data_IF_338515018364
#
_entry.id   IF_338515018364
#
_cell.length_a   1.000
_cell.length_b   1.000
_cell.length_c   1.000
_cell.angle_alpha   90.00
_cell.angle_beta   90.00
_cell.angle_gamma   90.00
#
_symmetry.space_group_name_H-M   'P 1'
#
loop_
_entity.id
_entity.type
_entity.pdbx_description
1 polymer ?
#
# COMPACT_ATOMS: atom_id res chain seq x y z
N UNK A 1 14.68 -0.53 -17.50
CA UNK A 1 14.32 0.54 -16.98
C UNK A 1 12.76 1.12 -17.29
N UNK A 2 12.15 1.05 -15.70
CA UNK A 2 10.93 1.87 -15.79
C UNK A 2 11.11 3.53 -16.41
N UNK A 3 10.55 3.40 -17.40
CA UNK A 3 10.50 4.76 -18.10
C UNK A 3 9.39 5.70 -17.34
N UNK A 4 9.68 6.99 -16.59
CA UNK A 4 9.02 8.20 -16.29
C UNK A 4 7.92 8.23 -17.35
N UNK A 5 6.54 8.78 -17.10
CA UNK A 5 5.75 8.38 -17.64
C UNK A 5 6.19 10.27 -18.31
N UNK A 6 6.14 10.91 -19.30
CA UNK A 6 6.37 12.39 -19.88
C UNK A 6 5.39 12.91 -19.96
N UNK A 7 4.72 13.07 -18.69
CA UNK A 7 3.71 14.11 -18.07
C UNK A 7 4.06 15.29 -18.18
N UNK A 8 3.60 15.98 -18.63
CA UNK A 8 3.42 17.71 -18.40
C UNK A 8 2.31 18.24 -18.33
N UNK A 9 2.62 18.63 -16.85
CA UNK A 9 1.18 18.92 -16.39
C UNK A 9 1.36 20.79 -16.75
N UNK A 10 2.14 21.11 -17.14
CA UNK A 10 1.99 23.37 -17.27
C UNK A 10 1.21 23.47 -17.47
N UNK A 11 0.54 24.29 -17.08
CA UNK A 11 -1.19 24.82 -17.44
C UNK A 11 -2.44 23.74 -17.07
N UNK A 12 -1.90 22.53 -16.99
CA UNK A 12 -3.01 21.52 -16.96
C UNK A 12 -3.64 21.83 -15.85
N UNK A 13 -5.17 21.56 -15.47
CA UNK A 13 -6.48 21.86 -14.87
C UNK A 13 -6.77 20.62 -13.99
N UNK A 14 -6.30 20.56 -13.01
CA UNK A 14 -6.11 19.30 -12.21
C UNK A 14 -6.89 19.75 -10.87
N UNK A 15 -8.33 19.23 -11.00
CA UNK A 15 -9.36 19.10 -10.00
C UNK A 15 -8.66 17.62 -8.75
N UNK A 16 -8.28 17.97 -7.59
CA UNK A 16 -8.34 16.97 -6.26
C UNK A 16 -9.28 16.60 -6.06
N UNK A 17 -10.04 15.40 -5.51
CA UNK A 17 -11.13 14.95 -4.60
C UNK A 17 -11.29 14.29 -3.52
N UNK A 18 -11.22 15.38 -2.51
CA UNK A 18 -10.78 15.34 -0.82
C UNK A 18 -9.86 15.55 -0.26
N UNK A 19 -9.82 16.28 0.88
CA UNK A 19 -8.89 17.27 1.44
C UNK A 19 -8.39 16.36 2.64
N UNK A 20 -8.34 15.09 2.92
CA UNK A 20 -7.05 14.11 3.22
C UNK A 20 -5.87 14.11 3.30
N UNK A 21 -4.94 13.12 4.11
CA UNK A 21 -3.65 13.27 3.13
C UNK A 21 -3.27 12.75 2.03
N UNK A 22 -4.13 12.18 1.16
CA UNK A 22 -4.02 12.00 -0.38
C UNK A 22 -3.89 13.39 -1.07
N UNK A 23 -5.45 13.93 -0.54
CA UNK A 23 -5.63 15.26 -1.48
C UNK A 23 -4.47 16.50 -1.41
N UNK A 24 -3.93 16.44 0.10
CA UNK A 24 -2.66 16.95 0.20
C UNK A 24 -1.56 16.71 -0.33
N UNK A 25 -1.16 15.82 -0.21
CA UNK A 25 0.28 14.83 -1.09
C UNK A 25 -0.03 15.37 -2.57
N UNK A 26 -1.23 15.36 -3.54
CA UNK A 26 -1.49 15.12 -4.76
C UNK A 26 -1.62 16.50 -5.13
N UNK A 27 -2.45 17.31 -4.40
CA UNK A 27 -2.36 18.75 -4.88
C UNK A 27 -1.20 19.66 -4.27
N UNK A 28 -0.56 19.55 -3.53
CA UNK A 28 0.95 19.96 -3.65
C UNK A 28 1.81 19.45 -4.71
N UNK A 29 1.78 17.99 -5.05
CA UNK A 29 2.77 17.72 -6.53
C UNK A 29 2.30 18.24 -7.27
N UNK A 30 1.09 18.39 -8.08
CA UNK A 30 0.62 18.63 -8.97
C UNK A 30 0.70 20.13 -9.18
N UNK A 31 0.36 21.03 -8.19
CA UNK A 31 1.26 22.54 -8.41
C UNK A 31 2.57 22.88 -8.47
N UNK A 32 3.53 21.62 -7.86
CA UNK A 32 4.65 21.58 -7.94
C UNK A 32 5.31 21.61 -9.21
N UNK A 33 4.43 20.70 -9.73
CA UNK A 33 4.82 20.40 -11.43
C UNK A 33 4.07 21.29 -12.35
N UNK A 34 3.78 22.67 -11.85
CA UNK A 34 3.08 23.60 -12.83
C UNK A 34 2.12 23.22 -12.89
N UNK A 35 1.09 22.51 -12.57
CA UNK A 35 -0.57 22.35 -12.67
C UNK A 35 -1.10 23.46 -12.08
N UNK A 36 -2.49 24.03 -12.56
CA UNK A 36 -3.88 24.92 -12.33
C UNK A 36 -4.40 23.94 -11.11
N UNK A 37 -4.26 24.26 -10.27
CA UNK A 37 -5.00 22.94 -9.23
C UNK A 37 -6.45 23.75 -8.27
N UNK A 38 -6.92 23.02 -8.34
CA UNK A 38 -8.63 23.24 -7.92
C UNK A 38 -8.63 21.93 -6.72
N UNK A 39 -8.02 21.73 -5.42
CA UNK A 39 -8.96 21.30 -4.06
C UNK A 39 -10.39 21.51 -3.53
N UNK A 40 -10.73 19.93 -3.79
CA UNK A 40 -12.69 20.18 -3.16
C UNK A 40 -12.91 19.28 -2.33
N UNK A 41 -13.41 19.28 -1.44
CA UNK A 41 -13.89 18.76 -0.34
C UNK A 41 -15.59 18.93 -0.33
N UNK A 42 -16.45 17.78 0.35
CA UNK A 42 -17.61 18.62 0.51
C UNK A 42 -17.98 18.60 1.90
N UNK A 43 -16.68 17.99 2.61
CA UNK A 43 -16.88 18.29 4.04
C UNK A 43 -15.54 19.22 4.33
N UNK A 44 -16.04 20.70 5.68
CA UNK A 44 -15.61 21.46 6.17
C UNK A 44 -14.52 20.90 6.88
N UNK A 45 -13.86 19.91 7.23
CA UNK A 45 -13.44 19.78 8.07
C UNK A 45 -11.75 19.62 8.01
N UNK A 46 -11.56 19.98 6.95
CA UNK A 46 -9.47 20.46 6.82
C UNK A 46 -8.86 21.07 7.71
N UNK A 47 -7.80 20.82 8.22
CA UNK A 47 -7.10 21.88 9.04
C UNK A 47 -6.72 23.14 8.28
N UNK A 48 -7.21 24.03 9.17
CA UNK A 48 -6.89 25.38 8.70
C UNK A 48 -5.48 25.42 8.34
N UNK A 49 -4.17 25.45 8.94
CA UNK A 49 -3.00 25.53 8.53
C UNK A 49 -2.96 24.48 7.08
N UNK A 50 -3.13 23.78 6.79
CA UNK A 50 -3.59 23.17 5.58
C UNK A 50 -4.20 24.22 4.49
N UNK A 51 -5.57 24.40 4.61
CA UNK A 51 -5.81 25.36 3.91
C UNK A 51 -5.15 26.53 3.42
N UNK A 52 -4.53 26.80 4.97
CA UNK A 52 -3.48 28.27 4.68
C UNK A 52 -2.72 27.89 3.58
N UNK A 53 -1.76 26.84 3.61
CA UNK A 53 -0.62 26.49 3.09
C UNK A 53 -0.78 26.43 1.89
N UNK A 54 -1.70 25.36 1.71
CA UNK A 54 -2.25 25.26 -0.22
C UNK A 54 -2.55 26.48 -0.63
N UNK A 55 -3.01 27.75 -0.62
CA UNK A 55 -3.54 28.99 -0.76
C UNK A 55 -2.35 30.13 -0.66
N UNK A 56 -1.18 29.73 0.06
CA UNK A 56 -0.18 30.79 -0.22
C UNK A 56 0.59 30.01 -1.32
N UNK A 57 0.15 28.61 -1.89
CA UNK A 57 1.12 28.48 -3.37
C UNK A 57 0.26 28.57 -4.11
N UNK A 58 -0.79 29.19 -4.29
CA UNK A 58 -1.98 29.48 -5.42
C UNK A 58 -2.68 28.72 -5.82
N UNK A 59 -2.93 27.09 -4.96
CA UNK A 59 -3.96 26.25 -4.74
C UNK A 59 -5.65 27.02 -4.88
N UNK A 60 -6.79 26.34 -5.40
CA UNK A 60 -7.52 26.96 -5.61
C UNK A 60 -8.67 25.95 -4.46
N UNK A 61 -9.41 26.48 -3.43
CA UNK A 61 -9.92 25.65 -2.61
C UNK A 61 -11.68 25.54 -2.65
N UNK A 62 -12.25 24.38 -2.54
CA UNK A 62 -13.51 24.56 -2.02
C UNK A 62 -13.43 23.67 -0.79
N UNK A 63 -13.90 23.97 0.33
CA UNK A 63 -14.35 23.40 1.70
C UNK A 63 -15.69 23.55 2.24
N UNK A 64 -16.41 22.36 2.02
CA UNK A 64 -17.52 22.22 2.60
C UNK A 64 -18.36 21.97 1.46
N UNK A 65 -18.25 21.82 0.12
CA UNK A 65 -19.12 21.22 -0.95
C UNK A 65 -18.24 21.69 -2.07
N UNK A 66 -18.94 21.03 -3.10
CA UNK A 66 -18.64 21.38 -4.87
C UNK A 66 -19.36 22.08 -5.11
N UNK A 67 -19.02 23.18 -6.83
CA UNK A 67 -19.33 23.88 -7.68
C UNK A 67 -19.03 23.46 -8.95
N UNK A 68 -19.74 24.21 -9.82
CA UNK A 68 -19.70 23.63 -11.06
C UNK A 68 -18.25 23.57 -11.51
N UNK A 69 -17.30 24.43 -11.02
CA UNK A 69 -15.60 24.48 -11.09
C UNK A 69 -14.84 23.04 -11.67
N UNK A 70 -15.28 22.84 -10.39
CA UNK A 70 -14.84 21.01 -10.28
C UNK A 70 -14.74 20.43 -11.64
N UNK A 71 -15.44 20.48 -12.69
CA UNK A 71 -15.77 20.00 -14.01
C UNK A 71 -15.36 20.48 -15.08
N UNK A 72 -13.99 21.94 -14.86
CA UNK A 72 -13.76 22.34 -15.65
C UNK A 72 -12.04 22.20 -15.31
N UNK A 73 -12.04 20.82 -16.16
CA UNK A 73 -10.62 20.09 -15.42
C UNK A 73 -10.14 19.26 -16.49
N UNK A 74 -9.23 19.18 -16.81
CA UNK A 74 -8.46 17.98 -17.53
C UNK A 74 -8.28 16.77 -16.97
N UNK A 75 -8.00 16.58 -15.79
CA UNK A 75 -7.91 15.36 -14.91
C UNK A 75 -8.16 15.64 -13.26
N UNK A 76 -9.29 14.38 -13.02
CA UNK A 76 -9.22 14.24 -11.47
C UNK A 76 -8.24 13.46 -10.94
N UNK A 77 -7.69 13.81 -9.67
CA UNK A 77 -7.22 12.64 -8.87
C UNK A 77 -8.30 12.95 -7.39
N UNK A 78 -8.61 11.37 -7.37
CA UNK A 78 -9.40 11.24 -6.04
C UNK A 78 -9.02 10.56 -5.26
N UNK A 79 -9.17 11.16 -3.67
CA UNK A 79 -9.11 10.24 -3.05
C UNK A 79 -9.76 9.05 -2.62
N UNK A 80 -9.36 7.76 -1.90
CA UNK A 80 -9.52 6.60 -2.04
C UNK A 80 -11.51 6.34 -1.00
N UNK A 81 -11.13 7.71 -0.28
CA UNK A 81 -12.77 7.60 0.33
C UNK A 81 -13.95 7.73 -0.42
N UNK A 82 -13.64 8.27 -1.86
CA UNK A 82 -14.63 9.26 -2.40
C UNK A 82 -15.47 7.88 -3.49
N UNK A 83 -16.72 7.65 -3.02
CA UNK A 83 -16.77 6.47 -4.01
C UNK A 83 -17.14 6.56 -5.29
N UNK A 84 -17.05 5.82 -6.22
CA UNK A 84 -17.55 5.93 -7.70
C UNK A 84 -19.03 6.27 -7.58
N UNK A 85 -20.19 5.63 -7.20
CA UNK A 85 -21.32 5.54 -7.38
C UNK A 85 -21.86 7.32 -7.05
N UNK A 86 -20.93 8.17 -6.18
CA UNK A 86 -21.69 9.64 -6.25
C UNK A 86 -21.81 10.10 -6.84
N UNK A 87 -22.75 11.28 -7.43
CA UNK A 87 -23.01 12.07 -8.40
C UNK A 87 -22.19 12.95 -8.97
N UNK A 88 -21.00 13.26 -8.31
CA UNK A 88 -20.36 14.45 -8.82
C UNK A 88 -18.98 13.00 -9.86
N UNK A 89 -18.92 12.66 -9.50
CA UNK A 89 -17.80 11.48 -10.04
C UNK A 89 -18.88 11.13 -11.39
N UNK A 90 -20.27 10.63 -10.84
CA UNK A 90 -20.70 10.04 -12.48
C UNK A 90 -20.68 11.04 -13.42
N UNK A 91 -20.94 12.72 -13.09
CA UNK A 91 -21.26 13.62 -13.74
C UNK A 91 -19.89 13.72 -14.71
N UNK A 92 -18.44 13.84 -13.74
CA UNK A 92 -17.39 13.83 -14.28
C UNK A 92 -16.79 12.55 -15.47
N UNK A 93 -17.49 11.89 -14.84
CA UNK A 93 -17.46 10.09 -16.08
C UNK A 93 -18.23 10.84 -17.80
N UNK A 94 -19.50 11.20 -17.21
CA UNK A 94 -20.54 11.70 -18.28
C UNK A 94 -19.95 12.89 -18.84
N UNK A 95 -18.80 13.44 -18.74
CA UNK A 95 -18.52 14.91 -19.46
C UNK A 95 -16.93 14.46 -19.76
N UNK A 96 -16.57 13.06 -19.47
CA UNK A 96 -15.48 12.71 -20.17
C UNK A 96 -13.77 13.20 -19.40
N UNK A 97 -14.39 13.84 -18.58
CA UNK A 97 -12.91 13.50 -17.64
C UNK A 97 -12.42 12.46 -16.98
N UNK A 98 -10.82 12.15 -17.24
CA UNK A 98 -10.01 11.48 -17.04
C UNK A 98 -10.18 11.28 -15.18
N UNK A 99 -10.52 10.35 -14.55
CA UNK A 99 -10.00 10.25 -13.11
C UNK A 99 -9.18 8.98 -12.44
N UNK A 100 -8.07 9.30 -11.99
CA UNK A 100 -7.05 8.56 -11.29
C UNK A 100 -6.80 8.33 -9.76
N UNK A 101 -6.49 7.66 -9.45
CA UNK A 101 -6.12 7.29 -7.78
C UNK A 101 -4.67 8.23 -7.73
N UNK A 102 -4.72 8.49 -6.47
CA UNK A 102 -3.10 9.32 -5.86
C UNK A 102 -1.97 8.63 -6.11
N UNK A 103 -2.02 7.09 -6.36
CA UNK A 103 -1.20 6.33 -6.24
C UNK A 103 -0.46 6.43 -7.96
N UNK A 104 -1.72 6.31 -8.84
CA UNK A 104 -1.57 6.66 -10.16
C UNK A 104 -0.81 7.67 -10.60
N UNK A 105 -1.58 8.75 -10.20
CA UNK A 105 -0.79 10.11 -9.99
C UNK A 105 0.91 10.15 -10.08
N UNK A 106 0.97 9.73 -8.72
CA UNK A 106 2.27 9.79 -8.00
C UNK A 106 3.46 8.98 -8.87
N UNK A 107 2.83 7.36 -8.88
CA UNK A 107 4.08 6.89 -9.95
C UNK A 107 4.82 7.42 -11.35
N UNK A 108 3.98 8.37 -12.28
CA UNK A 108 4.25 9.13 -13.09
C UNK A 108 5.31 9.49 -13.06
N UNK A 109 5.59 10.11 -11.55
CA UNK A 109 7.29 11.14 -11.20
C UNK A 109 7.68 10.12 -10.72
N UNK A 110 8.36 8.79 -10.70
CA UNK A 110 8.96 8.25 -10.58
C UNK A 110 9.71 6.98 -11.25
N UNK A 111 11.10 6.88 -11.38
CA UNK A 111 11.36 5.50 -11.93
C UNK A 111 12.06 4.42 -11.07
N UNK A 112 11.57 4.68 -9.72
CA UNK A 112 12.51 4.03 -8.95
C UNK A 112 11.81 2.76 -8.80
N UNK A 113 12.34 1.31 -8.50
CA UNK A 113 11.42 0.43 -7.89
C UNK A 113 9.94 0.45 -7.05
N UNK A 114 9.05 -0.08 -7.23
CA UNK A 114 7.74 -0.06 -5.84
C UNK A 114 7.96 -1.10 -6.02
N UNK A 115 7.43 -1.80 -4.12
CA UNK A 115 6.82 -2.59 -3.93
C UNK A 115 5.68 -2.68 -3.15
N UNK A 116 4.36 -2.86 -3.34
CA UNK A 116 3.57 -2.95 -3.40
C UNK A 116 2.96 -4.10 -2.57
N UNK A 117 1.91 -3.92 -1.54
CA UNK A 117 1.76 -4.48 -0.62
C UNK A 117 0.27 -4.28 -0.18
N UNK A 118 -0.77 -5.48 -0.87
CA UNK A 118 -2.33 -5.40 -0.77
C UNK A 118 -2.33 -6.90 -0.39
N UNK A 119 -4.03 -7.25 0.53
CA UNK A 119 -4.71 -8.26 1.23
C UNK A 119 -5.75 -7.20 1.90
N UNK A 120 -6.52 -8.02 2.63
CA UNK A 120 -7.32 -7.82 3.15
C UNK A 120 -6.58 -7.54 4.69
N UNK A 121 -6.03 -8.51 5.32
CA UNK A 121 -5.27 -8.25 6.21
C UNK A 121 -3.68 -8.40 6.31
N UNK A 122 -2.93 -7.91 7.64
CA UNK A 122 -1.58 -7.92 7.53
C UNK A 122 -0.44 -6.85 6.51
N UNK A 123 -1.35 -6.19 5.73
CA UNK A 123 -0.87 -5.19 5.10
C UNK A 123 0.30 -4.10 5.91
N UNK A 124 0.36 -3.63 7.08
CA UNK A 124 0.89 -3.06 7.93
C UNK A 124 2.26 -3.50 8.28
N UNK A 125 1.82 -4.93 8.76
CA UNK A 125 3.00 -5.84 9.60
C UNK A 125 4.52 -6.18 8.14
N UNK A 126 3.37 -6.02 7.06
CA UNK A 126 4.11 -7.05 5.96
C UNK A 126 4.96 -5.81 5.53
N UNK A 127 4.43 -4.42 4.95
CA UNK A 127 5.18 -3.16 4.93
C UNK A 127 6.51 -2.90 5.69
N UNK A 128 5.77 -3.07 7.23
CA UNK A 128 6.61 -2.48 8.26
C UNK A 128 8.22 -3.47 8.19
N UNK A 129 8.08 -4.91 8.17
CA UNK A 129 8.73 -5.78 7.97
C UNK A 129 9.32 -5.22 6.82
N UNK A 130 9.55 -5.47 5.86
CA UNK A 130 10.19 -5.20 4.68
C UNK A 130 10.71 -3.73 4.91
N UNK A 131 10.32 -3.07 5.44
CA UNK A 131 10.74 -1.26 5.53
C UNK A 131 11.92 -1.66 6.03
N UNK A 132 11.54 -2.54 7.49
CA UNK A 132 12.62 -2.94 8.59
C UNK A 132 14.09 -3.31 7.58
N UNK A 133 13.79 -4.56 7.18
CA UNK A 133 14.76 -5.15 6.38
C UNK A 133 15.79 -4.55 5.56
N UNK A 134 15.15 -3.60 4.51
CA UNK A 134 15.60 -2.69 3.73
C UNK A 134 16.08 -1.80 4.38
N UNK A 135 15.79 -1.02 5.49
CA UNK A 135 16.60 -0.06 6.10
C UNK A 135 18.26 -0.51 6.69
N UNK A 136 18.41 -2.10 6.79
CA UNK A 136 19.15 -2.51 7.11
C UNK A 136 20.10 -3.14 6.40
N UNK A 137 19.83 -2.76 4.72
CA UNK A 137 20.72 -3.19 3.58
C UNK A 137 21.04 -2.06 2.45
N UNK A 138 21.40 -2.00 1.28
CA UNK A 138 21.75 -1.32 0.58
C UNK A 138 20.94 -0.45 0.41
N UNK A 139 19.72 -0.25 0.40
CA UNK A 139 18.58 0.33 -0.11
C UNK A 139 18.39 1.56 1.20
N UNK A 140 17.29 2.73 0.21
CA UNK A 140 17.26 3.75 1.18
C UNK A 140 15.44 3.63 0.84
N UNK A 141 14.31 2.47 1.91
CA UNK A 141 13.48 2.52 1.54
C UNK A 141 12.69 3.89 2.01
N UNK A 142 11.07 4.09 1.62
CA UNK A 142 10.44 5.11 2.01
C UNK A 142 8.96 4.39 2.07
N UNK A 143 8.59 4.06 3.31
CA UNK A 143 7.15 3.64 3.52
C UNK A 143 5.90 5.01 3.05
N UNK A 144 5.06 4.48 2.44
CA UNK A 144 3.84 5.46 2.53
C UNK A 144 2.75 4.21 1.95
N UNK A 145 1.72 5.22 1.42
CA UNK A 145 0.58 4.60 0.91
C UNK A 145 -0.73 4.81 2.54
N UNK A 146 -1.70 3.75 2.27
CA UNK A 146 -2.96 3.75 3.10
C UNK A 146 -2.31 3.89 5.19
N UNK A 147 -1.06 4.08 4.97
CA UNK A 147 -0.56 3.99 6.82
C UNK A 147 -0.16 5.59 6.89
N UNK A 148 -0.96 6.66 6.52
CA UNK A 148 -1.06 8.03 7.14
C UNK A 148 0.41 8.81 6.50
N UNK A 149 0.61 8.17 5.63
CA UNK A 149 2.13 9.08 4.36
C UNK A 149 1.89 9.06 3.05
N UNK A 150 0.78 9.74 2.40
CA UNK A 150 0.76 9.57 0.90
C UNK A 150 1.95 9.60 -0.08
N UNK A 151 1.74 8.65 -1.33
CA UNK A 151 3.08 8.34 -1.88
C UNK A 151 3.19 9.51 -2.95
N UNK A 152 2.26 10.41 -3.39
CA UNK A 152 2.65 12.20 -4.30
C UNK A 152 3.43 12.89 -3.16
N UNK A 153 3.38 12.36 -2.00
CA UNK A 153 3.96 13.60 -0.82
C UNK A 153 5.58 13.24 -0.75
N UNK A 154 5.84 11.84 -0.66
CA UNK A 154 6.98 11.23 -0.97
C UNK A 154 7.97 11.16 -2.14
N UNK A 155 6.83 11.45 -3.42
CA UNK A 155 7.73 12.10 -4.80
C UNK A 155 8.09 13.53 -4.55
N UNK A 156 7.23 14.27 -3.97
CA UNK A 156 7.34 15.96 -4.37
C UNK A 156 8.43 16.56 -3.27
N UNK A 157 8.86 15.11 -1.91
CA UNK A 157 9.87 15.40 -1.01
C UNK A 157 11.44 15.25 -2.37
N UNK A 158 11.14 13.84 -2.62
CA UNK A 158 12.34 13.25 -4.00
C UNK A 158 12.34 13.88 -5.03
N UNK A 159 11.19 14.65 -5.63
CA UNK A 159 11.37 15.73 -6.64
C UNK A 159 13.25 16.84 -6.12
N UNK A 160 12.91 17.02 -4.92
CA UNK A 160 14.55 17.68 -4.27
C UNK A 160 15.70 17.21 -4.57
N UNK A 161 15.64 16.12 -3.76
CA UNK A 161 16.98 14.72 -3.98
C UNK A 161 16.69 13.54 -3.66
N UNK A 162 16.44 12.67 -4.92
CA UNK A 162 15.89 11.24 -4.80
C UNK A 162 17.54 10.84 -4.16
N UNK A 163 17.44 9.84 -3.56
CA UNK A 163 18.67 8.68 -3.12
C UNK A 163 18.51 8.04 -4.20
N UNK A 164 20.10 7.59 -5.05
CA UNK A 164 20.11 6.94 -5.70
C UNK A 164 19.43 5.12 -6.05
N UNK A 165 19.55 5.00 -4.49
CA UNK A 165 18.76 3.41 -4.13
C UNK A 165 17.60 4.01 -3.71
N UNK A 166 16.87 4.35 -3.92
CA UNK A 166 15.74 4.33 -3.31
C UNK A 166 14.38 3.61 -3.60
N UNK A 167 14.07 2.85 -2.61
CA UNK A 167 12.81 1.95 -3.12
C UNK A 167 11.93 2.58 -1.85
N UNK A 168 10.41 2.40 -3.02
CA UNK A 168 9.30 3.14 -1.96
C UNK A 168 8.35 1.97 -1.87
N UNK A 169 8.00 1.82 -0.25
CA UNK A 169 7.44 0.28 -0.03
C UNK A 169 5.82 1.00 0.50
N UNK A 170 4.79 0.93 -0.32
CA UNK A 170 3.52 1.12 -0.59
C UNK A 170 2.22 0.07 0.01
N UNK A 171 1.68 0.49 1.30
CA UNK A 171 0.85 -0.22 1.39
C UNK A 171 -0.77 0.33 0.71
N UNK A 172 -1.56 -0.31 0.07
CA UNK A 172 -2.29 -0.72 -0.79
C UNK A 172 -3.75 -0.70 -0.32
N UNK A 173 -4.70 0.06 -0.67
CA UNK A 173 -5.68 -0.45 0.01
C UNK A 173 -6.79 -1.12 -1.59
N UNK A 174 -7.68 -1.42 -1.57
CA UNK A 174 -8.37 -1.92 -2.43
C UNK A 174 -9.45 -0.41 -3.35
N UNK A 175 -9.70 0.57 -2.71
CA UNK A 175 -10.17 1.84 -2.86
C UNK A 175 -8.95 2.27 -3.60
N UNK A 176 -7.60 2.72 -3.13
CA UNK A 176 -6.08 3.39 -3.82
C UNK A 176 -5.87 2.39 -5.67
N UNK A 177 -6.69 0.59 -5.62
CA UNK A 177 -6.32 0.59 -6.74
C UNK A 177 -7.53 0.04 -7.67
N UNK A 178 -8.75 0.90 -7.22
CA UNK A 178 -9.65 1.27 -8.23
C UNK A 178 -9.96 2.13 -9.64
N UNK A 179 -8.81 3.36 -9.85
CA UNK A 179 -8.43 4.08 -9.98
C UNK A 179 -6.77 3.85 -10.80
N UNK A 180 -6.09 2.77 -11.41
CA UNK A 180 -5.38 2.55 -11.52
C UNK A 180 -4.98 2.46 -13.14
N UNK A 181 -4.47 2.72 -13.63
CA UNK A 181 -3.96 2.95 -15.27
C UNK A 181 -2.49 1.89 -16.18
N UNK A 182 -1.49 2.62 -15.04
CA UNK A 182 -0.40 2.33 -15.93
C UNK A 182 0.43 1.95 -14.62
N UNK A 183 0.33 2.46 -13.25
CA UNK A 183 0.34 1.58 -12.19
C UNK A 183 1.15 0.44 -11.98
N UNK A 184 2.38 0.16 -11.92
CA UNK A 184 3.49 -0.87 -12.20
C UNK A 184 4.75 -1.33 -10.83
N UNK A 185 4.54 -1.77 -9.90
CA UNK A 185 5.30 -2.02 -9.02
C UNK A 185 6.25 -2.72 -9.51
N UNK A 186 7.59 -2.87 -8.88
CA UNK A 186 8.44 -3.71 -9.67
C UNK A 186 8.06 -5.04 -8.82
N UNK A 187 7.92 -5.14 -7.49
CA UNK A 187 6.95 -6.47 -6.94
C UNK A 187 5.72 -6.27 -6.34
N UNK A 188 4.82 -6.85 -6.76
CA UNK A 188 3.11 -6.71 -5.95
C UNK A 188 3.17 -8.25 -4.94
N UNK A 189 2.74 -7.56 -3.83
CA UNK A 189 2.27 -8.61 -2.65
C UNK A 189 0.94 -8.69 -2.43
N UNK A 190 0.32 -9.81 -2.38
CA UNK A 190 -1.50 -10.52 -2.41
C UNK A 190 -1.44 -11.23 -1.10
N UNK A 191 -1.74 -10.94 0.27
CA UNK A 191 -1.72 -11.18 1.46
C UNK A 191 -2.88 -12.34 1.01
N UNK A 192 -4.01 -11.37 1.43
CA UNK A 192 -4.83 -12.75 2.15
C UNK A 192 -6.33 -12.01 1.16
N UNK A 193 -7.28 -12.81 1.19
CA UNK A 193 -9.08 -12.18 1.05
C UNK A 193 -9.55 -13.19 2.10
N UNK A 194 -10.22 -11.90 2.46
CA UNK A 194 -11.36 -12.29 3.62
C UNK A 194 -12.65 -11.47 3.27
N UNK A 195 -13.64 -11.82 3.96
CA UNK A 195 -14.47 -10.47 3.90
C UNK A 195 -14.41 -9.58 4.68
N UNK A 196 -13.91 -8.31 3.66
CA UNK A 196 -14.21 -7.08 4.25
C UNK A 196 -14.81 -5.77 3.06
N UNK A 197 -15.17 -4.77 3.24
CA UNK A 197 -15.62 -3.97 2.63
C UNK A 197 -16.87 -4.25 1.52
N UNK A 198 -17.70 -5.04 1.85
CA UNK A 198 -19.06 -5.57 1.03
C UNK A 198 -20.08 -4.60 1.08
N UNK A 199 -19.90 -3.60 1.70
CA UNK A 199 -20.86 -1.90 1.48
C UNK A 199 -20.51 -1.66 0.62
N UNK A 200 -19.18 -1.67 0.01
CA UNK A 200 -18.78 -1.37 -1.52
C UNK A 200 -18.34 -1.98 -2.64
N UNK A 201 -18.60 -2.92 -2.26
CA UNK A 201 -17.81 -3.93 -3.75
C UNK A 201 -19.22 -5.52 -3.60
N UNK A 202 -20.11 -5.19 -2.93
CA UNK A 202 -21.59 -6.00 -3.40
C UNK A 202 -21.16 -7.12 -3.49
N UNK A 203 -20.09 -7.88 -3.32
CA UNK A 203 -19.35 -9.19 -3.53
C UNK A 203 -17.91 -9.45 -3.33
N UNK A 204 -17.17 -10.39 -2.75
CA UNK A 204 -15.87 -10.98 -2.69
C UNK A 204 -15.30 -10.93 -4.26
N UNK A 205 -15.96 -11.11 -5.47
CA UNK A 205 -15.19 -11.36 -6.16
C UNK A 205 -14.97 -9.63 -6.69
N UNK A 206 -15.66 -9.05 -6.85
CA UNK A 206 -15.27 -7.94 -6.93
C UNK A 206 -14.27 -7.07 -6.35
N UNK A 207 -14.54 -7.10 -4.85
CA UNK A 207 -13.24 -7.26 -3.84
C UNK A 207 -11.85 -7.58 -4.53
N UNK A 208 -11.95 -8.60 -4.94
CA UNK A 208 -10.75 -9.94 -4.99
C UNK A 208 -10.22 -8.77 -6.35
N UNK A 209 -11.04 -8.30 -7.46
CA UNK A 209 -10.72 -7.88 -8.67
C UNK A 209 -10.18 -6.54 -8.20
N UNK A 210 -10.77 -6.17 -7.64
CA UNK A 210 -9.78 -4.76 -7.24
C UNK A 210 -8.63 -4.95 -6.95
N UNK A 211 -8.54 -6.09 -5.91
CA UNK A 211 -7.08 -5.65 -5.33
C UNK A 211 -5.96 -6.34 -6.35
N UNK A 212 -6.44 -7.58 -6.90
CA UNK A 212 -6.04 -8.11 -8.63
C UNK A 212 -5.31 -7.05 -9.45
N UNK A 213 -5.74 -6.19 -9.41
CA UNK A 213 -5.07 -4.83 -10.51
C UNK A 213 -4.05 -4.14 -9.99
N UNK A 214 -3.37 -4.27 -8.86
CA UNK A 214 -1.72 -4.40 -8.04
C UNK A 214 -1.13 -5.16 -9.17
N UNK A 215 -1.50 -6.04 -9.99
CA UNK A 215 -0.32 -6.78 -10.63
C UNK A 215 -1.41 -6.52 -12.44
N UNK A 216 -2.12 -5.87 -12.58
CA UNK A 216 -2.55 -5.61 -13.88
C UNK A 216 -1.48 -5.22 -15.33
N UNK A 217 -0.30 -4.19 -14.97
CA UNK A 217 0.14 -4.15 -15.42
C UNK A 217 1.80 -4.99 -15.70
N UNK A 218 1.77 -5.56 -15.07
CA UNK A 218 2.78 -6.66 -15.25
C UNK A 218 3.20 -7.43 -16.15
N UNK A 219 4.43 -7.12 -16.15
CA UNK A 219 5.22 -8.01 -17.32
C UNK A 219 6.54 -9.25 -16.89
N UNK A 220 7.34 -9.58 -17.68
CA UNK A 220 8.07 -10.58 -17.72
C UNK A 220 9.43 -9.78 -15.98
N UNK A 221 9.37 -8.49 -16.45
CA UNK A 221 10.23 -7.68 -15.40
C UNK A 221 9.95 -7.87 -14.24
N UNK A 222 8.67 -8.01 -13.87
CA UNK A 222 7.92 -7.78 -12.48
C UNK A 222 7.72 -9.11 -11.35
N UNK A 223 7.56 -8.87 -10.32
CA UNK A 223 7.33 -10.23 -9.44
C UNK A 223 6.00 -9.97 -8.79
N UNK A 224 5.17 -11.22 -9.10
CA UNK A 224 3.86 -11.60 -8.07
C UNK A 224 4.33 -12.48 -6.67
N UNK A 225 4.25 -11.89 -5.56
CA UNK A 225 4.26 -12.39 -4.60
C UNK A 225 2.90 -12.92 -4.71
N UNK A 226 2.37 -13.98 -4.09
CA UNK A 226 1.16 -14.57 -3.42
C UNK A 226 1.34 -15.69 -2.45
N UNK A 227 0.12 -15.65 -1.36
CA UNK A 227 -0.29 -16.73 -0.04
C UNK A 227 -0.84 -17.82 -0.81
N UNK A 228 -0.03 -18.58 -1.09
CA UNK A 228 -0.71 -20.21 -1.93
C UNK A 228 -1.40 -20.73 -0.93
N UNK A 229 -1.67 -20.52 0.76
CA UNK A 229 -2.85 -20.98 1.24
C UNK A 229 -4.13 -20.82 1.05
N UNK A 230 -4.11 -18.99 0.48
CA UNK A 230 -5.40 -18.50 -0.29
C UNK A 230 -6.29 -18.90 -1.43
N UNK A 231 -6.64 -19.87 -1.63
CA UNK A 231 -7.33 -20.26 -2.86
C UNK A 231 -8.01 -19.46 -3.90
N UNK A 232 -8.56 -18.30 -3.34
CA UNK A 232 -9.05 -17.23 -4.28
C UNK A 232 -7.96 -16.50 -5.05
N UNK A 233 -6.74 -16.23 -4.31
CA UNK A 233 -5.66 -15.59 -5.28
C UNK A 233 -5.16 -16.54 -5.65
N UNK A 234 -4.77 -18.13 -4.98
CA UNK A 234 -4.10 -19.03 -6.38
C UNK A 234 -4.59 -18.93 -7.27
N UNK A 235 -6.22 -18.76 -7.61
CA UNK A 235 -6.73 -19.42 -8.76
C UNK A 235 -6.69 -18.37 -9.42
N UNK A 236 -6.40 -16.86 -9.17
CA UNK A 236 -6.40 -15.63 -10.34
C UNK A 236 -4.85 -15.34 -10.50
N UNK A 237 -4.29 -15.74 -9.78
CA UNK A 237 -2.62 -15.31 -9.84
C UNK A 237 -2.50 -16.31 -10.95
N UNK A 238 -2.71 -17.77 -10.86
CA UNK A 238 -2.19 -18.27 -12.14
C UNK A 238 -1.90 -18.06 -13.29
N UNK A 239 -3.24 -17.51 -13.56
CA UNK A 239 -3.93 -16.92 -15.27
C UNK A 239 -2.58 -15.59 -15.68
N UNK A 240 -1.53 -14.99 -14.88
CA UNK A 240 -1.16 -14.04 -14.97
C UNK A 240 0.37 -14.25 -15.47
N UNK A 241 0.28 -13.41 -16.48
CA UNK A 241 1.80 -13.28 -17.19
C UNK A 241 3.20 -12.86 -16.28
N UNK A 242 3.57 -13.21 -15.82
CA UNK A 242 4.31 -12.57 -14.58
C UNK A 242 5.55 -13.43 -13.70
N UNK A 243 6.77 -12.71 -13.40
CA UNK A 243 7.41 -13.79 -12.88
C UNK A 243 6.23 -13.66 -11.25
N UNK A 244 6.54 -15.27 -11.12
CA UNK A 244 5.80 -15.62 -9.32
C UNK A 244 6.21 -16.58 -8.90
N UNK A 245 5.99 -15.79 -7.40
CA UNK A 245 6.68 -16.94 -6.69
C UNK A 245 5.83 -16.72 -4.94
N UNK A 246 5.56 -18.26 -4.72
CA UNK A 246 4.54 -18.35 -3.81
C UNK A 246 5.20 -18.38 -1.97
N UNK A 247 4.71 -17.91 -1.35
CA UNK A 247 4.62 -18.15 0.14
C UNK A 247 3.67 -18.68 0.41
N UNK A 248 3.66 -19.64 2.08
CA UNK A 248 2.61 -20.00 2.44
C UNK A 248 2.98 -21.08 3.83
N UNK A 249 2.50 -21.08 4.79
CA UNK A 249 2.21 -22.46 5.83
C UNK A 249 1.87 -23.90 5.72
N UNK A 250 1.07 -24.12 4.37
CA UNK A 250 0.31 -24.96 4.42
C UNK A 250 0.70 -26.19 2.99
N UNK A 251 0.98 -25.27 2.29
CA UNK A 251 1.14 -25.57 0.99
C UNK A 251 2.72 -26.11 0.46
N UNK A 252 3.02 -26.98 0.19
CA UNK A 252 4.37 -26.93 -0.38
C UNK A 252 4.46 -27.11 -2.02
N UNK A 253 4.69 -25.81 -1.95
CA UNK A 253 5.43 -25.33 -3.90
C UNK A 253 6.64 -25.65 -3.90
N UNK A 254 7.03 -25.81 -5.25
CA UNK A 254 8.51 -25.34 -5.32
C UNK A 254 9.64 -24.53 -4.92
N UNK A 255 8.72 -23.33 -4.93
CA UNK A 255 9.66 -22.14 -4.66
C UNK A 255 9.01 -21.07 -3.68
N UNK A 256 8.15 -21.94 -2.67
CA UNK A 256 7.99 -21.39 -1.68
C UNK A 256 8.78 -20.88 -0.47
N UNK A 257 8.82 -19.93 0.12
CA UNK A 257 9.67 -19.41 1.28
C UNK A 257 8.31 -19.99 2.30
N UNK A 258 8.51 -20.81 3.20
CA UNK A 258 7.99 -21.30 4.33
C UNK A 258 8.55 -21.89 5.74
N UNK A 259 8.01 -21.71 6.56
CA UNK A 259 8.13 -22.31 7.82
C UNK A 259 7.62 -23.46 8.09
N UNK A 260 8.41 -24.66 8.69
CA UNK A 260 7.95 -25.59 9.18
C UNK A 260 7.71 -25.76 10.64
N UNK A 261 7.55 -24.77 11.39
CA UNK A 261 6.96 -24.43 12.68
C UNK A 261 7.93 -24.32 13.68
N UNK A 262 9.20 -24.48 13.18
CA UNK A 262 10.46 -24.17 13.99
C UNK A 262 11.33 -23.28 14.01
N UNK A 263 11.31 -22.63 12.26
CA UNK A 263 12.23 -21.57 12.18
C UNK A 263 11.90 -21.38 10.02
N UNK A 264 12.10 -20.25 10.05
CA UNK A 264 12.07 -19.47 8.57
C UNK A 264 13.29 -20.03 7.78
N UNK A 265 12.50 -20.62 6.88
CA UNK A 265 14.04 -21.20 5.39
C UNK A 265 13.65 -20.74 4.43
N UNK A 266 14.66 -20.87 3.63
CA UNK A 266 14.71 -20.61 1.98
C UNK A 266 15.31 -21.69 1.74
N UNK A 267 15.20 -22.79 0.42
CA UNK A 267 15.85 -23.85 -0.15
C UNK A 267 17.03 -24.30 0.80
N UNK A 268 15.66 -24.78 2.23
CA UNK A 268 16.87 -25.41 3.03
C UNK A 268 17.78 -24.74 4.38
N UNK A 269 17.96 -23.39 3.69
CA UNK A 269 18.63 -22.62 4.29
C UNK A 269 18.18 -21.94 5.28
N UNK A 270 18.44 -22.49 6.38
CA UNK A 270 17.58 -21.68 8.04
C UNK A 270 18.31 -20.03 7.65
N UNK A 271 17.02 -18.88 8.39
CA UNK A 271 16.97 -17.71 8.24
C UNK A 271 17.04 -17.19 9.72
N UNK A 272 15.93 -17.49 10.30
CA UNK A 272 16.05 -17.31 11.95
C UNK A 272 14.95 -18.56 12.07
N UNK A 273 14.96 -18.35 14.12
CA UNK A 273 14.08 -19.31 14.42
C UNK A 273 12.98 -18.50 14.69
N UNK A 274 11.98 -19.38 14.93
CA UNK A 274 10.07 -18.34 15.17
C UNK A 274 10.47 -17.93 16.55
N UNK A 275 11.20 -18.89 17.77
CA UNK A 275 10.95 -18.73 18.87
C UNK A 275 12.12 -17.28 19.06
N UNK A 276 12.61 -17.09 18.30
CA UNK A 276 13.53 -15.75 18.31
C UNK A 276 12.99 -14.75 17.53
N UNK A 277 11.52 -14.51 17.29
CA UNK A 277 10.65 -13.79 16.66
C UNK A 277 10.14 -12.81 18.23
N UNK A 278 10.17 -11.45 18.15
CA UNK A 278 9.13 -10.98 18.71
C UNK A 278 7.31 -10.88 18.34
N UNK A 279 7.36 -11.19 16.87
CA UNK A 279 6.28 -11.39 16.02
C UNK A 279 5.52 -12.95 16.49
N UNK A 280 4.27 -13.04 17.43
CA UNK A 280 3.85 -14.47 17.60
C UNK A 280 2.88 -14.57 16.42
N UNK A 281 2.56 -15.69 16.48
CA UNK A 281 1.07 -16.06 15.50
C UNK A 281 1.26 -16.54 14.11
N UNK A 282 0.59 -17.18 13.34
CA UNK A 282 0.50 -17.58 12.75
C UNK A 282 0.46 -16.91 11.06
N UNK A 283 -0.48 -15.71 11.43
CA UNK A 283 -0.56 -15.00 10.75
C UNK A 283 0.52 -14.16 10.29
N UNK A 284 1.56 -13.41 11.71
CA UNK A 284 2.44 -12.91 11.61
C UNK A 284 3.88 -13.29 11.13
N UNK A 285 4.12 -15.08 10.64
CA UNK A 285 4.61 -16.14 10.13
C UNK A 285 4.21 -15.81 8.77
N UNK A 286 3.13 -16.03 8.39
CA UNK A 286 2.68 -15.69 6.83
C UNK A 286 3.21 -14.39 6.49
N UNK A 287 2.81 -13.09 7.23
CA UNK A 287 3.47 -11.94 6.99
C UNK A 287 5.20 -11.78 7.14
N UNK A 288 6.02 -12.27 7.79
CA UNK A 288 6.92 -12.34 7.29
C UNK A 288 7.40 -13.29 6.43
N UNK A 289 6.82 -14.34 6.35
CA UNK A 289 7.10 -15.20 4.68
C UNK A 289 7.31 -14.18 3.72
N UNK A 290 6.13 -13.42 3.30
CA UNK A 290 5.68 -12.15 2.53
C UNK A 290 6.90 -11.57 2.39
N UNK A 291 7.38 -10.59 3.59
CA UNK A 291 8.35 -9.73 3.76
C UNK A 291 9.83 -10.06 3.19
N UNK A 292 10.47 -11.72 3.79
CA UNK A 292 11.24 -12.53 3.56
C UNK A 292 11.28 -12.74 1.74
N UNK A 293 9.98 -13.27 1.06
CA UNK A 293 9.99 -13.59 -0.01
C UNK A 293 10.25 -12.20 -1.25
N UNK A 294 10.00 -10.78 -0.75
CA UNK A 294 10.22 -9.68 -1.30
C UNK A 294 11.63 -9.35 -1.09
N UNK A 295 12.45 -9.32 0.15
CA UNK A 295 13.80 -9.11 0.31
C UNK A 295 14.65 -10.28 -0.61
N UNK A 296 14.27 -11.76 -0.83
CA UNK A 296 15.03 -12.90 -1.31
C UNK A 296 14.73 -12.07 -3.32
N UNK A 297 14.47 -11.53 -3.42
CA UNK A 297 13.74 -10.87 -5.02
C UNK A 297 14.84 -9.79 -5.05
N UNK A 298 14.84 -8.97 -4.00
CA UNK A 298 15.97 -8.04 -4.32
C UNK A 298 17.59 -8.70 -3.70
N UNK A 299 17.66 -9.58 -3.49
CA UNK A 299 19.17 -10.22 -2.91
C UNK A 299 19.66 -9.82 -1.26
N UNK A 300 19.05 -9.34 -0.84
CA UNK A 300 19.40 -8.90 0.35
C UNK A 300 19.85 -10.55 0.83
N UNK A 301 21.25 -10.35 1.50
CA UNK A 301 21.55 -12.00 2.66
C UNK A 301 21.02 -12.03 3.57
N UNK A 302 20.77 -13.40 3.46
CA UNK A 302 20.00 -13.83 5.15
C UNK A 302 20.42 -13.04 6.47
N UNK A 303 21.83 -13.08 6.77
CA UNK A 303 22.25 -12.27 7.75
C UNK A 303 21.63 -11.20 7.80
N UNK A 304 21.59 -10.03 7.14
CA UNK A 304 20.36 -9.03 6.97
C UNK A 304 18.93 -9.41 7.35
N UNK A 305 18.54 -10.28 6.65
CA UNK A 305 17.41 -10.50 6.85
C UNK A 305 16.84 -11.03 8.12
N UNK A 306 17.58 -11.79 8.83
CA UNK A 306 17.28 -12.59 10.30
C UNK A 306 17.89 -11.31 11.44
N UNK A 307 18.62 -10.59 11.04
CA UNK A 307 19.07 -9.18 12.13
C UNK A 307 17.82 -8.40 12.21
N UNK A 308 17.57 -7.87 10.75
CA UNK A 308 15.99 -6.65 11.28
C UNK A 308 14.96 -8.09 12.02
N UNK A 309 14.52 -8.96 11.26
CA UNK A 309 13.56 -9.35 12.20
C UNK A 309 13.71 -10.24 13.89
N UNK A 310 15.20 -10.40 14.19
CA UNK A 310 14.85 -10.46 15.22
C UNK A 310 14.75 -9.24 16.22
N UNK A 311 15.07 -7.84 15.78
CA UNK A 311 15.35 -6.52 16.19
C UNK A 311 13.61 -5.96 16.07
N UNK A 312 12.51 -6.62 15.06
CA UNK A 312 11.66 -5.95 14.94
C UNK A 312 10.68 -5.77 16.30
N UNK A 313 10.53 -4.64 16.67
CA UNK A 313 9.63 -4.46 17.82
C UNK A 313 7.94 -4.81 17.70
N UNK A 314 7.79 -4.85 16.53
CA UNK A 314 6.03 -4.76 16.11
C UNK A 314 5.59 -3.55 16.13
N UNK A 315 4.19 -3.24 15.95
CA UNK A 315 3.43 -2.00 15.48
C UNK A 315 2.84 -1.62 16.78
N UNK A 316 2.77 -0.43 16.77
CA UNK A 316 1.74 -0.06 17.65
C UNK A 316 0.33 -0.28 17.34
N UNK A 317 -0.13 -0.08 18.60
CA UNK A 317 -1.46 -0.72 18.33
C UNK A 317 -1.83 -1.81 17.60
N UNK A 318 -1.14 -2.88 17.22
CA UNK A 318 -1.60 -3.95 16.75
C UNK A 318 -0.45 -5.21 18.03
N UNK A 319 -1.33 -5.63 18.41
CA UNK A 319 -0.73 -6.54 19.87
C UNK A 319 0.35 -6.58 20.45
N UNK A 320 -0.07 -4.97 20.91
CA UNK A 320 0.86 -4.36 21.28
C UNK A 320 0.81 -4.96 23.12
N UNK A 321 1.81 -4.87 23.38
CA UNK A 321 1.90 -4.83 25.13
C UNK A 321 2.01 -3.80 25.47
N UNK A 322 0.84 -3.73 26.37
CA UNK A 322 0.94 -2.17 26.82
C UNK A 322 1.46 -2.18 27.88
N UNK A 323 1.23 -2.90 29.15
CA UNK A 323 1.58 -3.50 30.62
C UNK A 323 1.46 -4.65 31.44
N UNK A 324 1.66 -4.59 32.66
CA UNK A 324 1.50 -5.98 32.97
C UNK A 324 0.79 -5.44 34.67
N UNK A 325 -0.44 -6.07 35.09
CA UNK A 325 -1.09 -5.66 36.29
C UNK A 325 -1.35 -6.84 36.96
N UNK A 326 -0.68 -7.04 38.23
CA UNK A 326 -0.83 -8.25 39.01
C UNK A 326 -1.29 -9.41 38.52
N UNK A 327 0.30 -9.20 37.48
CA UNK A 327 0.63 -10.74 36.74
C UNK A 327 -0.69 -11.01 35.52
N UNK A 328 -1.36 -9.70 35.25
CA UNK A 328 -2.67 -10.15 34.14
C UNK A 328 -1.58 -9.44 33.22
N UNK A 329 -1.50 -9.66 31.55
CA UNK A 329 -1.00 -8.40 31.05
C UNK A 329 -2.12 -8.01 29.75
N UNK A 330 -2.02 -6.85 29.50
CA UNK A 330 -2.79 -6.14 28.82
C UNK A 330 -2.25 -5.65 27.46
N UNK A 331 -2.80 -6.14 26.43
CA UNK A 331 -2.49 -5.69 25.08
C UNK A 331 -3.60 -4.65 24.58
N UNK A 332 -2.77 -4.13 23.63
CA UNK A 332 -4.08 -2.99 22.61
C UNK A 332 -3.85 -3.74 20.65
N UNK A 333 -5.10 -4.14 21.09
CA UNK A 333 -4.73 -4.20 19.46
C UNK A 333 -6.21 -3.53 18.80
N UNK A 334 -6.13 -1.86 18.95
CA UNK A 334 -7.12 -1.43 17.96
C UNK A 334 -7.17 -0.95 16.48
N UNK A 335 -6.32 -1.62 15.98
CA UNK A 335 -6.30 -1.45 14.49
C UNK A 335 -6.71 -3.14 14.22
N UNK A 336 -7.67 -3.90 14.81
CA UNK A 336 -8.13 -4.96 14.30
C UNK A 336 -9.41 -4.67 14.06
N UNK A 337 -9.73 -4.33 13.32
CA UNK A 337 -11.26 -3.84 12.46
C UNK A 337 -12.26 -4.61 11.95
N UNK A 338 -11.80 -6.01 11.99
CA UNK A 338 -12.66 -6.93 11.55
C UNK A 338 -12.87 -8.31 12.47
N UNK A 339 -13.65 -9.19 11.89
CA UNK A 339 -13.85 -10.06 12.85
C UNK A 339 -12.56 -11.16 12.76
N UNK A 340 -12.18 -11.41 11.36
CA UNK A 340 -10.99 -12.15 11.15
C UNK A 340 -9.72 -11.96 12.26
N UNK A 341 -9.31 -10.49 12.08
CA UNK A 341 -8.16 -9.97 12.57
C UNK A 341 -8.23 -10.12 14.30
N UNK A 342 -9.57 -10.12 14.90
CA UNK A 342 -9.94 -10.15 16.17
C UNK A 342 -9.36 -11.44 16.26
N UNK A 343 -10.15 -12.65 15.96
CA UNK A 343 -9.61 -13.81 15.62
C UNK A 343 -8.84 -14.45 15.91
N UNK A 344 -7.45 -13.71 15.06
CA UNK A 344 -6.28 -13.90 14.67
C UNK A 344 -5.51 -13.24 16.05
N UNK A 345 -5.34 -12.47 16.42
CA UNK A 345 -5.21 -12.08 17.94
C UNK A 345 -5.35 -12.67 18.79
N UNK A 346 -6.69 -12.86 18.94
CA UNK A 346 -7.16 -14.36 20.12
C UNK A 346 -6.16 -15.47 20.09
N UNK A 347 -6.57 -15.83 19.27
CA UNK A 347 -5.53 -17.55 18.73
C UNK A 347 -3.81 -17.33 19.00
N UNK A 348 -3.42 -15.93 18.83
CA UNK A 348 -1.69 -15.46 19.31
C UNK A 348 -1.42 -16.16 20.44
N UNK A 349 -2.58 -16.29 21.71
CA UNK A 349 -2.25 -16.66 22.88
C UNK A 349 -2.37 -18.13 23.35
N UNK A 350 -2.72 -18.52 22.14
CA UNK A 350 -2.93 -20.20 22.48
C UNK A 350 -1.96 -21.05 22.30
#
# INVERSE_FOLDING_TARGET
MISTMNVDLKNKKITVIGMGETGHGASFLANKLGANVLLSDSNSTAKESFIKNAKNIGIKIENGGHTEKIYDSDLWIISPGVSDNINIVTNAKAKGIKIISEIEFASWFTDKPIIGVTGSNGKTTTVSIINEILSKSEFNPKLTGNIGYAFSRAILEDLKNCPENRIYVIELSSYQLEHIETFKPFISILLNISPDHLDRYKNMDKYLEAKMKIAMNHDSENHLLYNSDDKNITSHCKKLNTNKTTFGLLNDTQNAIKSDGSCIAIDQAKIVDIDDLTLKGHHNISNILAAVSAAKILKISNKVIAEALINFKGIEHRLEEVSVIKGVTYYNDSKATNIESVIAAIKSFN
#
